data_IF_487296246126
#
_entry.id   IF_487296246126
#
_cell.length_a   1.000
_cell.length_b   1.000
_cell.length_c   1.000
_cell.angle_alpha   90.00
_cell.angle_beta   90.00
_cell.angle_gamma   90.00
#
_symmetry.space_group_name_H-M   'P 1'
#
loop_
_entity.id
_entity.type
_entity.pdbx_description
1 polymer ?
#
# COMPACT_ATOMS: atom_id res chain seq x y z
N UNK A 1 16.22 -31.10 7.47
CA UNK A 1 16.07 -31.08 5.62
C UNK A 1 15.60 -29.40 6.06
N UNK A 2 16.21 -28.91 5.76
CA UNK A 2 16.18 -26.98 5.44
C UNK A 2 16.31 -26.75 4.42
N UNK A 3 14.85 -26.55 3.73
CA UNK A 3 14.70 -26.62 2.65
C UNK A 3 14.88 -24.83 2.32
N UNK A 4 15.63 -24.73 1.06
CA UNK A 4 16.13 -23.39 0.24
C UNK A 4 14.63 -22.49 0.74
N UNK A 5 14.47 -21.17 1.16
CA UNK A 5 13.05 -20.65 1.56
C UNK A 5 12.81 -20.01 -0.20
N UNK A 6 11.69 -20.43 -0.61
CA UNK A 6 11.80 -20.26 -2.37
C UNK A 6 11.65 -18.91 -2.36
N UNK A 7 11.68 -18.42 -3.77
CA UNK A 7 11.79 -17.32 -4.26
C UNK A 7 10.81 -16.07 -3.40
N UNK A 8 9.36 -16.65 -2.74
CA UNK A 8 8.30 -16.12 -2.36
C UNK A 8 9.05 -15.12 -0.82
N UNK A 9 10.25 -15.77 -0.36
CA UNK A 9 11.03 -15.45 1.25
C UNK A 9 11.04 -14.66 1.09
N UNK A 10 11.93 -13.72 0.34
CA UNK A 10 12.38 -12.50 -0.08
C UNK A 10 11.54 -11.17 -0.38
N UNK A 11 10.21 -11.54 -0.84
CA UNK A 11 9.57 -10.40 -1.17
C UNK A 11 9.14 -9.91 -0.13
N UNK A 12 8.84 -10.66 1.11
CA UNK A 12 8.85 -9.53 2.10
C UNK A 12 9.14 -8.21 2.93
N UNK A 13 10.63 -9.23 3.35
CA UNK A 13 11.69 -7.87 3.44
C UNK A 13 11.70 -7.00 2.60
N UNK A 14 12.00 -7.09 1.34
CA UNK A 14 12.05 -6.43 -0.01
C UNK A 14 10.64 -5.25 -0.01
N UNK A 15 9.45 -6.05 0.12
CA UNK A 15 8.30 -4.90 0.03
C UNK A 15 8.16 -4.20 1.40
N UNK A 16 8.90 -4.16 2.81
CA UNK A 16 8.93 -3.76 3.28
C UNK A 16 9.81 -2.49 3.47
N UNK A 17 11.03 -2.55 3.24
CA UNK A 17 11.98 -1.76 2.83
C UNK A 17 11.40 -0.92 1.54
N UNK A 18 10.37 -1.18 0.53
CA UNK A 18 10.50 0.27 -0.31
C UNK A 18 9.04 0.69 0.41
N UNK A 19 8.19 0.14 0.99
CA UNK A 19 7.08 0.80 2.11
C UNK A 19 7.89 2.06 3.09
N UNK A 20 9.11 1.17 3.52
CA UNK A 20 9.27 2.35 4.58
C UNK A 20 10.15 3.11 4.00
N UNK A 21 11.06 3.38 2.49
CA UNK A 21 11.20 4.72 1.89
C UNK A 21 10.57 5.25 1.42
N UNK A 22 8.73 4.89 1.01
CA UNK A 22 8.12 5.39 0.41
C UNK A 22 7.54 6.43 1.91
N UNK A 23 7.76 5.42 2.95
CA UNK A 23 7.02 6.59 4.14
C UNK A 23 7.32 7.42 4.46
N UNK A 24 8.80 7.64 4.12
CA UNK A 24 10.07 8.42 4.45
C UNK A 24 9.56 10.08 4.00
N UNK A 25 9.05 9.91 2.52
CA UNK A 25 9.02 10.73 1.32
C UNK A 25 7.40 11.60 1.44
N UNK A 26 6.64 10.03 1.08
CA UNK A 26 5.35 10.53 1.55
C UNK A 26 4.36 10.72 2.74
N UNK A 27 5.17 10.45 3.93
CA UNK A 27 4.74 11.10 5.35
C UNK A 27 5.08 12.58 5.56
N UNK A 28 5.44 13.25 4.22
CA UNK A 28 5.94 14.67 4.85
C UNK A 28 5.02 15.10 4.10
N UNK A 29 3.72 14.94 3.07
CA UNK A 29 3.10 15.19 2.25
C UNK A 29 1.84 15.52 3.44
N UNK A 30 1.77 17.60 3.53
CA UNK A 30 0.80 18.36 3.34
C UNK A 30 -0.54 18.75 3.05
N UNK A 31 -1.37 19.06 3.73
CA UNK A 31 -2.59 19.72 2.24
C UNK A 31 -2.16 20.16 1.17
N UNK A 32 -2.01 21.76 1.69
CA UNK A 32 -0.83 22.26 0.93
C UNK A 32 -0.30 22.24 -0.35
N UNK A 33 0.71 20.76 -0.38
CA UNK A 33 0.66 20.06 -1.39
C UNK A 33 0.30 19.29 -2.14
N UNK A 34 -1.24 19.09 -2.09
CA UNK A 34 -1.88 18.52 -2.84
C UNK A 34 -2.31 18.66 -4.39
N UNK A 35 -1.88 20.00 -4.31
CA UNK A 35 -2.42 20.60 -5.90
C UNK A 35 -1.07 20.80 -6.77
N UNK A 36 0.40 20.13 -6.13
CA UNK A 36 1.32 19.79 -7.03
C UNK A 36 1.39 18.60 -8.05
N UNK A 37 2.08 19.18 -9.25
CA UNK A 37 2.28 17.87 -10.41
C UNK A 37 3.01 17.12 -9.95
N UNK A 38 2.66 16.01 -10.46
CA UNK A 38 3.37 14.67 -10.51
C UNK A 38 3.92 14.09 -11.88
N UNK A 39 4.96 13.28 -12.03
CA UNK A 39 5.69 12.71 -13.28
C UNK A 39 4.59 11.98 -13.77
N UNK A 40 3.68 10.99 -12.96
CA UNK A 40 2.73 10.95 -13.16
C UNK A 40 1.62 11.75 -13.81
N UNK A 41 1.91 12.03 -15.21
CA UNK A 41 0.96 13.16 -15.58
C UNK A 41 -0.38 13.25 -15.76
N UNK A 42 -0.83 12.21 -15.36
CA UNK A 42 -2.23 11.88 -15.10
C UNK A 42 -3.11 12.70 -14.08
N UNK A 43 -1.62 12.74 -13.05
CA UNK A 43 -2.46 12.75 -11.53
C UNK A 43 -1.74 14.05 -10.62
N UNK A 44 -2.33 14.99 -10.28
CA UNK A 44 -1.95 15.74 -9.07
C UNK A 44 -1.60 14.87 -8.06
N UNK A 45 -0.64 15.65 -6.82
CA UNK A 45 0.24 14.76 -5.65
C UNK A 45 -1.10 13.92 -4.88
N UNK A 46 -2.09 14.92 -4.58
CA UNK A 46 -3.50 14.53 -3.83
C UNK A 46 -4.04 13.12 -4.21
N UNK A 47 -4.27 12.86 -5.75
CA UNK A 47 -4.95 12.21 -6.44
C UNK A 47 -3.84 10.93 -6.40
N UNK A 48 -2.33 11.01 -6.52
CA UNK A 48 -1.39 10.13 -6.51
C UNK A 48 -1.73 9.34 -5.13
N UNK A 49 -1.63 9.91 -4.17
CA UNK A 49 -1.10 9.53 -2.40
C UNK A 49 -2.43 9.14 -2.01
N UNK A 50 -3.82 9.50 -2.64
CA UNK A 50 -5.18 9.16 -2.33
C UNK A 50 -4.91 7.28 -3.37
N UNK A 51 -4.91 7.36 -4.67
CA UNK A 51 -4.32 6.29 -4.90
C UNK A 51 -3.70 5.07 -4.54
N UNK A 52 -2.60 5.67 -3.71
CA UNK A 52 -1.69 4.96 -3.39
C UNK A 52 -1.93 4.10 -1.51
N UNK A 53 -2.61 5.26 -0.99
CA UNK A 53 -3.44 5.22 0.41
C UNK A 53 -4.54 3.85 -0.17
N UNK A 54 -5.15 4.09 -0.82
CA UNK A 54 -6.23 3.42 -1.50
C UNK A 54 -6.06 1.58 -1.65
N UNK A 55 -5.09 1.24 -2.78
CA UNK A 55 -3.93 0.25 -2.86
C UNK A 55 -4.00 -0.29 -1.43
N UNK A 56 -2.93 0.62 -0.80
CA UNK A 56 -2.46 -0.67 0.15
C UNK A 56 -3.23 -1.01 1.41
N UNK A 57 -4.49 -0.47 1.54
CA UNK A 57 -5.75 -0.34 2.39
C UNK A 57 -6.56 -1.92 1.63
N UNK A 58 -6.67 -1.56 0.56
CA UNK A 58 -7.15 -2.97 -0.05
C UNK A 58 -6.52 -4.44 -0.22
N UNK A 59 -5.24 -4.43 -0.94
CA UNK A 59 -4.54 -5.41 -0.78
C UNK A 59 -4.50 -5.59 0.51
N UNK A 60 -4.31 -5.32 1.76
CA UNK A 60 -4.33 -5.50 3.06
C UNK A 60 -5.89 -6.17 3.49
N UNK A 61 -6.89 -5.89 3.01
CA UNK A 61 -7.88 -6.34 2.95
C UNK A 61 -7.93 -8.10 2.19
N UNK A 62 -7.41 -7.84 1.25
CA UNK A 62 -7.11 -8.89 0.47
C UNK A 62 -6.92 -10.04 0.83
N UNK A 63 -5.57 -9.76 1.66
CA UNK A 63 -4.41 -10.35 2.14
C UNK A 63 -4.86 -11.24 3.24
N UNK A 64 -6.03 -10.38 4.03
CA UNK A 64 -6.63 -10.56 5.24
C UNK A 64 -8.04 -11.75 4.62
N UNK A 65 -8.12 -11.88 3.36
CA UNK A 65 -8.74 -13.23 2.95
C UNK A 65 -10.48 -12.41 2.82
N UNK A 66 -10.36 -11.18 2.36
CA UNK A 66 -11.66 -10.20 2.35
C UNK A 66 -12.04 -10.39 0.81
N UNK A 67 -13.33 -10.84 0.09
CA UNK A 67 -13.77 -10.48 -1.31
C UNK A 67 -13.55 -9.01 -1.40
N UNK A 68 -12.97 -9.12 -2.48
CA UNK A 68 -12.67 -7.51 -2.98
C UNK A 68 -13.42 -7.00 -4.57
N UNK A 69 -13.84 -6.54 -4.81
CA UNK A 69 -14.19 -5.87 -6.07
C UNK A 69 -13.53 -4.97 -6.77
N UNK A 70 -13.81 -4.20 -8.22
CA UNK A 70 -13.27 -2.99 -8.44
C UNK A 70 -13.44 -1.84 -8.06
N UNK A 71 -14.38 -1.45 -7.71
CA UNK A 71 -15.08 0.07 -6.51
C UNK A 71 -14.16 -0.32 -5.31
N UNK A 72 -13.53 -1.01 -4.61
CA UNK A 72 -12.63 -1.26 -3.78
C UNK A 72 -11.37 -0.33 -3.64
N UNK A 73 -11.42 -0.82 -5.23
CA UNK A 73 -9.47 -0.13 -5.41
C UNK A 73 -9.66 0.84 -5.37
N UNK A 74 -10.82 1.72 -5.40
CA UNK A 74 -10.98 3.07 -5.87
C UNK A 74 -10.10 4.29 -5.14
N UNK A 75 -9.32 5.26 -5.20
CA UNK A 75 -9.22 6.42 -4.58
C UNK A 75 -9.36 6.51 -3.26
N UNK A 76 -8.61 6.76 -1.99
CA UNK A 76 -8.99 7.19 -0.89
C UNK A 76 -9.01 8.63 -0.70
N UNK A 77 -9.70 9.80 -0.39
CA UNK A 77 -9.90 11.02 -0.40
C UNK A 77 -8.39 11.30 0.66
N UNK A 78 -7.56 12.37 0.25
CA UNK A 78 -6.30 12.68 1.03
C UNK A 78 -6.54 13.27 2.34
N UNK A 79 -7.89 13.73 2.67
CA UNK A 79 -7.89 14.31 3.99
C UNK A 79 -7.14 15.70 4.36
N UNK A 80 -7.43 15.73 5.39
CA UNK A 80 -6.49 16.64 5.99
C UNK A 80 -5.16 16.01 6.75
N UNK A 81 -4.65 14.92 6.71
CA UNK A 81 -3.67 14.80 7.20
C UNK A 81 -2.87 13.54 5.99
N UNK A 82 -2.72 13.99 5.07
CA UNK A 82 -2.46 13.19 3.64
C UNK A 82 -0.83 12.27 3.68
N UNK A 83 -0.24 12.80 4.37
CA UNK A 83 0.94 11.92 4.79
C UNK A 83 0.77 11.02 6.00
N UNK A 84 0.08 10.84 7.29
CA UNK A 84 -0.10 10.02 7.78
C UNK A 84 -0.91 9.11 7.61
N UNK A 85 -2.32 9.84 6.94
CA UNK A 85 -3.11 8.53 6.10
C UNK A 85 -2.05 7.68 5.12
N UNK A 86 -1.61 7.57 4.36
CA UNK A 86 -0.43 7.20 3.95
C UNK A 86 0.51 6.23 4.97
N UNK A 87 1.56 6.74 5.37
CA UNK A 87 2.11 5.73 6.98
C UNK A 87 1.45 4.84 7.24
N UNK A 88 -0.25 5.28 7.81
CA UNK A 88 -1.33 4.41 8.38
C UNK A 88 -1.61 3.00 7.61
N UNK A 89 -1.81 3.74 6.37
CA UNK A 89 -1.79 2.52 5.36
C UNK A 89 -0.90 1.71 4.61
N UNK A 90 -0.05 2.02 5.03
CA UNK A 90 1.97 1.26 4.08
C UNK A 90 2.11 0.38 5.71
N UNK A 91 1.56 0.59 6.80
CA UNK A 91 2.03 -0.19 8.16
C UNK A 91 0.87 -1.40 7.83
N UNK A 92 -0.39 -0.90 7.65
CA UNK A 92 -1.64 -1.71 7.86
C UNK A 92 -1.51 -3.10 6.68
N UNK A 93 -0.68 -2.84 5.13
CA UNK A 93 -0.22 -3.45 4.42
C UNK A 93 1.17 -4.61 4.43
N UNK A 94 1.83 -4.37 5.09
CA UNK A 94 2.80 -4.68 4.98
C UNK A 94 2.61 -5.72 6.65
N UNK A 95 1.54 -5.34 7.47
CA UNK A 95 1.41 -6.44 8.71
C UNK A 95 0.79 -7.12 7.80
N UNK A 96 -0.54 -7.09 7.08
CA UNK A 96 -1.38 -8.04 6.61
C UNK A 96 -0.53 -9.22 5.42
N UNK A 97 1.23 -8.39 4.95
CA UNK A 97 1.47 -9.43 4.01
C UNK A 97 2.32 -10.30 4.89
N UNK A 98 2.60 -9.91 6.80
CA UNK A 98 3.63 -10.93 7.42
C UNK A 98 2.95 -11.97 8.26
N UNK A 99 1.09 -11.42 7.89
CA UNK A 99 0.73 -12.83 8.46
C UNK A 99 0.99 -14.19 7.93
N UNK A 100 0.87 -15.01 8.98
CA UNK A 100 1.02 -16.57 8.45
C UNK A 100 0.09 -16.76 7.41
N UNK A 101 0.65 -17.75 6.46
CA UNK A 101 0.37 -18.54 5.43
C UNK A 101 -0.44 -17.37 4.67
N UNK A 102 -0.48 -16.24 4.63
CA UNK A 102 -0.28 -15.01 3.24
C UNK A 102 0.61 -15.46 2.38
N UNK A 103 1.92 -15.96 2.69
CA UNK A 103 2.39 -16.10 1.35
C UNK A 103 2.32 -17.01 0.41
N UNK A 104 1.15 -18.01 0.88
CA UNK A 104 0.54 -19.34 -0.01
C UNK A 104 -1.06 -19.80 -0.13
N UNK A 105 -1.47 -17.90 0.22
CA UNK A 105 -3.10 -17.92 0.09
C UNK A 105 -2.73 -17.18 -1.07
N UNK A 106 -4.11 -17.45 -1.78
CA UNK A 106 -4.66 -17.15 -2.88
C UNK A 106 -5.46 -15.47 -2.79
N UNK A 107 -5.61 -14.58 -3.45
CA UNK A 107 -6.48 -13.30 -3.12
C UNK A 107 -7.15 -13.74 -4.27
N UNK A 108 -8.33 -12.98 -3.77
CA UNK A 108 -9.57 -12.64 -4.85
C UNK A 108 -9.60 -11.06 -5.30
N UNK A 109 -8.70 -10.55 -6.24
CA UNK A 109 -8.33 -9.49 -6.83
C UNK A 109 -9.35 -9.45 -8.12
N UNK A 110 -10.12 -8.04 -7.92
CA UNK A 110 -11.36 -8.45 -9.67
C UNK A 110 -10.26 -8.09 -10.69
#
# INVERSE_FOLDING_TARGET
MSGTPGPAAGLRPLHRAVLDTATEVVGRVRPEHLGLPTPCAAWDLGELVARMTGQNLRFAAAARGQVTSAADFAPRPAGDAPGAGFVASARQVAAAFAEPGVPARRFALP
#
